data_IF_684361567817
#
_entry.id   IF_684361567817
#
_cell.length_a   1.000
_cell.length_b   1.000
_cell.length_c   1.000
_cell.angle_alpha   90.00
_cell.angle_beta   90.00
_cell.angle_gamma   90.00
#
_symmetry.space_group_name_H-M   'P 1'
#
loop_
_entity.id
_entity.type
_entity.pdbx_description
1 polymer ?
#
# COMPACT_ATOMS: atom_id res chain seq x y z
N UNK A 1 15.32 14.73 61.93
CA UNK A 1 15.39 14.52 60.26
C UNK A 1 16.83 13.76 59.78
N UNK A 2 16.64 12.80 59.67
CA UNK A 2 17.97 12.11 59.28
C UNK A 2 18.04 12.54 57.34
N UNK A 3 19.00 13.05 57.12
CA UNK A 3 19.29 14.07 55.92
C UNK A 3 20.31 12.66 55.11
N UNK A 4 19.91 12.11 53.90
CA UNK A 4 20.60 11.43 53.43
C UNK A 4 20.94 11.99 52.34
N UNK A 5 22.58 12.04 51.82
CA UNK A 5 22.87 12.89 50.83
C UNK A 5 22.88 11.52 49.57
N UNK A 6 22.69 11.88 48.35
CA UNK A 6 22.77 11.00 47.19
C UNK A 6 23.39 12.24 46.07
N UNK A 7 24.29 11.75 45.28
CA UNK A 7 24.82 12.12 44.08
C UNK A 7 24.67 10.98 42.96
N UNK A 8 24.78 11.82 41.34
CA UNK A 8 24.03 11.25 40.33
C UNK A 8 24.58 12.03 39.34
N UNK A 9 24.90 11.63 38.40
CA UNK A 9 25.43 12.24 37.07
C UNK A 9 24.44 12.22 36.50
N UNK A 10 24.38 13.20 35.54
CA UNK A 10 23.39 13.58 34.53
C UNK A 10 24.20 13.63 33.00
N UNK A 11 23.86 12.92 32.26
CA UNK A 11 23.91 13.05 30.96
C UNK A 11 23.86 14.55 30.55
N UNK A 12 24.73 14.59 29.54
CA UNK A 12 24.45 15.95 28.71
C UNK A 12 23.01 16.98 28.54
N UNK A 13 22.79 16.27 27.97
CA UNK A 13 21.11 16.31 27.26
C UNK A 13 20.29 16.55 28.31
N UNK A 14 20.13 16.06 29.95
CA UNK A 14 19.25 15.71 30.98
C UNK A 14 19.38 16.87 31.66
N UNK A 15 21.20 17.28 31.78
CA UNK A 15 21.53 18.11 32.18
C UNK A 15 21.21 19.70 31.60
N UNK A 16 21.25 20.01 30.31
CA UNK A 16 20.81 21.05 29.71
C UNK A 16 19.07 21.05 29.96
N UNK A 17 18.36 20.09 29.77
CA UNK A 17 17.00 20.24 30.07
C UNK A 17 16.40 20.95 31.00
N UNK A 18 17.45 20.19 32.43
CA UNK A 18 16.89 20.47 33.74
C UNK A 18 17.12 21.84 33.84
N UNK A 19 18.47 22.73 33.25
CA UNK A 19 19.07 23.99 33.48
C UNK A 19 17.88 24.71 32.46
N UNK A 20 17.15 24.52 31.53
CA UNK A 20 16.36 24.80 31.18
C UNK A 20 15.34 25.34 31.36
N UNK A 21 14.76 24.03 32.62
CA UNK A 21 13.54 24.34 32.82
C UNK A 21 13.66 25.58 34.38
N UNK A 22 15.29 25.10 34.84
CA UNK A 22 15.55 26.01 35.82
C UNK A 22 15.29 27.42 35.98
N UNK A 23 16.00 28.13 34.85
CA UNK A 23 15.86 28.95 33.57
C UNK A 23 14.14 29.59 34.07
N UNK A 24 13.35 28.73 33.09
CA UNK A 24 12.21 29.05 33.14
C UNK A 24 11.64 29.42 34.12
N UNK A 25 11.29 28.58 35.21
CA UNK A 25 10.72 28.81 36.52
C UNK A 25 11.87 29.50 37.56
N UNK A 26 12.67 30.20 37.04
CA UNK A 26 13.55 31.28 38.43
C UNK A 26 14.01 30.54 39.26
N UNK A 27 14.15 28.85 39.04
CA UNK A 27 14.68 28.08 40.31
C UNK A 27 16.38 28.00 39.98
N UNK A 28 16.71 26.82 41.39
CA UNK A 28 18.60 26.06 41.06
C UNK A 28 17.92 24.79 40.33
N UNK A 29 19.17 24.34 39.74
CA UNK A 29 18.85 23.41 39.77
C UNK A 29 18.89 22.29 40.55
N UNK A 30 19.11 22.37 41.54
CA UNK A 30 18.78 21.48 42.64
C UNK A 30 17.50 21.83 43.27
N UNK A 31 16.78 23.12 43.21
CA UNK A 31 15.20 23.17 43.62
C UNK A 31 14.44 22.13 42.84
N UNK A 32 14.41 22.15 41.36
CA UNK A 32 13.77 21.76 40.32
C UNK A 32 13.89 19.66 40.69
N UNK A 33 14.80 19.39 40.78
CA UNK A 33 15.68 18.36 41.14
C UNK A 33 14.97 17.53 42.17
N UNK A 34 15.10 18.52 42.98
CA UNK A 34 14.14 18.10 44.84
C UNK A 34 12.85 18.17 44.45
N UNK A 35 12.13 18.74 43.36
CA UNK A 35 10.68 19.04 43.59
C UNK A 35 10.18 17.79 42.36
N UNK A 36 11.28 17.03 41.87
CA UNK A 36 11.17 16.14 40.67
C UNK A 36 11.49 14.91 41.47
N UNK A 37 12.11 14.77 42.67
CA UNK A 37 12.36 13.92 43.73
C UNK A 37 10.88 13.72 44.35
N UNK A 38 10.60 14.74 44.77
CA UNK A 38 9.28 14.94 45.78
C UNK A 38 8.07 14.56 44.75
N UNK A 39 7.69 14.88 43.98
CA UNK A 39 6.65 14.55 43.03
C UNK A 39 6.38 13.00 42.82
N UNK A 40 7.92 12.32 42.42
CA UNK A 40 8.17 11.00 42.23
C UNK A 40 8.20 10.25 43.40
N UNK A 41 8.31 10.34 44.50
CA UNK A 41 7.73 10.08 45.80
C UNK A 41 6.38 10.12 46.54
N UNK A 42 5.72 10.85 45.72
CA UNK A 42 4.21 11.46 46.02
C UNK A 42 3.34 10.69 44.79
N UNK A 43 3.62 10.05 44.18
CA UNK A 43 2.67 9.46 43.28
C UNK A 43 2.11 10.35 42.36
N UNK A 44 2.41 11.45 42.08
CA UNK A 44 2.12 12.72 41.67
C UNK A 44 2.18 12.63 40.34
N UNK A 45 1.51 11.45 39.51
CA UNK A 45 0.67 11.45 37.97
C UNK A 45 0.61 13.00 37.72
N UNK A 46 0.65 14.54 38.32
CA UNK A 46 0.20 15.54 37.59
C UNK A 46 0.24 15.72 35.88
N UNK A 47 -0.78 15.41 34.82
CA UNK A 47 -0.88 15.32 33.65
C UNK A 47 0.17 16.04 32.83
N UNK A 48 1.87 15.53 33.03
CA UNK A 48 3.41 15.88 32.42
C UNK A 48 3.98 14.68 31.50
N UNK A 49 3.79 15.02 30.38
CA UNK A 49 4.66 13.53 29.32
C UNK A 49 4.96 13.01 30.60
N UNK A 50 4.62 11.54 30.22
CA UNK A 50 5.80 10.46 30.48
C UNK A 50 6.88 10.41 29.31
N UNK A 51 7.97 9.85 29.74
CA UNK A 51 9.02 10.09 29.12
C UNK A 51 9.60 8.36 28.72
N UNK A 52 9.55 7.95 28.15
CA UNK A 52 9.98 6.48 27.59
C UNK A 52 11.53 6.67 26.66
N UNK A 53 12.38 5.87 27.05
CA UNK A 53 13.59 5.70 26.53
C UNK A 53 13.57 4.65 25.68
N UNK A 54 13.45 4.65 24.33
CA UNK A 54 13.77 3.96 23.35
C UNK A 54 14.41 2.46 23.53
N UNK A 55 14.13 1.63 23.61
CA UNK A 55 14.59 0.07 23.66
C UNK A 55 14.94 -0.67 22.43
N UNK A 56 16.16 -1.42 21.60
CA UNK A 56 16.26 -2.26 20.90
C UNK A 56 14.89 -2.76 20.63
N UNK A 57 14.84 -2.48 19.52
CA UNK A 57 13.67 -3.29 18.57
C UNK A 57 12.18 -2.32 18.57
N UNK A 58 11.79 -1.49 19.33
CA UNK A 58 11.24 -0.32 19.60
C UNK A 58 10.58 -0.12 18.32
N UNK A 59 9.26 0.50 18.14
CA UNK A 59 8.65 1.05 17.06
C UNK A 59 7.60 2.28 17.61
N UNK A 60 7.37 3.21 17.21
CA UNK A 60 6.44 4.24 18.19
C UNK A 60 5.21 3.16 18.12
N UNK A 61 4.42 2.71 17.15
CA UNK A 61 3.24 1.65 17.49
C UNK A 61 4.27 0.83 18.77
N UNK A 62 4.86 0.08 18.67
CA UNK A 62 4.97 -0.52 20.08
C UNK A 62 4.76 -0.23 21.11
N UNK A 63 5.69 1.65 21.58
CA UNK A 63 5.71 2.29 22.46
C UNK A 63 4.02 2.48 22.63
N UNK A 64 3.32 2.81 21.50
CA UNK A 64 2.33 3.28 21.73
C UNK A 64 1.14 2.27 22.39
N UNK A 65 1.26 1.21 21.78
CA UNK A 65 0.47 0.10 22.29
C UNK A 65 0.76 -0.26 24.25
N UNK A 66 2.25 -0.13 23.94
CA UNK A 66 2.74 -0.42 25.92
C UNK A 66 1.91 1.26 26.53
N UNK A 67 2.28 2.21 26.20
CA UNK A 67 1.61 3.38 26.77
C UNK A 67 0.11 3.73 26.61
N UNK A 68 -0.38 2.93 25.88
CA UNK A 68 -2.21 3.60 25.09
C UNK A 68 -3.06 2.77 25.36
N UNK A 69 -2.79 1.39 25.33
CA UNK A 69 -3.13 -0.04 24.92
C UNK A 69 -3.71 0.07 23.96
N UNK A 70 -3.15 0.68 22.78
CA UNK A 70 -3.09 1.03 21.14
C UNK A 70 -2.11 1.19 20.37
N UNK A 71 -1.81 0.62 19.12
CA UNK A 71 -0.48 0.95 18.58
C UNK A 71 -1.15 2.08 17.34
N UNK A 72 -1.62 2.47 17.07
CA UNK A 72 -2.58 3.66 16.33
C UNK A 72 -2.50 4.51 17.04
N UNK A 73 -2.12 5.11 17.98
CA UNK A 73 -1.92 6.29 18.93
C UNK A 73 -0.24 6.96 18.53
N UNK A 74 0.22 6.04 18.15
CA UNK A 74 1.85 6.51 17.73
C UNK A 74 1.99 8.09 17.49
N UNK A 75 1.01 8.66 16.52
CA UNK A 75 1.13 9.72 15.93
C UNK A 75 0.67 11.11 17.09
N UNK A 76 0.24 10.47 18.40
CA UNK A 76 0.69 11.82 19.40
C UNK A 76 2.10 11.71 20.11
N UNK A 77 2.45 10.45 20.24
CA UNK A 77 3.85 10.54 20.33
C UNK A 77 5.02 10.62 19.50
N UNK A 78 4.86 10.77 18.61
CA UNK A 78 5.30 11.34 17.28
C UNK A 78 5.09 12.91 17.22
N UNK A 79 4.11 13.49 17.43
CA UNK A 79 3.96 14.97 17.10
C UNK A 79 4.27 15.60 18.53
N UNK A 80 4.23 14.88 19.79
CA UNK A 80 4.87 15.48 21.30
C UNK A 80 6.44 15.86 20.75
N UNK A 81 6.82 14.56 20.54
CA UNK A 81 8.49 14.73 20.12
C UNK A 81 8.83 15.48 18.52
N UNK A 82 7.70 16.21 17.94
CA UNK A 82 8.44 16.65 16.67
C UNK A 82 9.04 16.21 15.74
N UNK A 83 8.55 14.33 15.72
CA UNK A 83 9.67 13.92 14.71
C UNK A 83 8.86 13.75 13.37
N UNK A 84 9.52 14.22 12.39
CA UNK A 84 9.04 14.25 11.31
C UNK A 84 8.86 13.04 10.08
N UNK A 85 9.61 12.06 11.00
CA UNK A 85 9.56 10.25 10.15
C UNK A 85 9.18 9.70 11.63
N UNK A 86 8.00 9.16 11.75
CA UNK A 86 7.62 7.86 12.82
C UNK A 86 8.66 6.90 13.04
N UNK A 87 8.97 6.66 11.86
CA UNK A 87 10.15 5.22 11.71
C UNK A 87 11.70 6.11 11.98
N UNK A 88 12.04 6.72 12.53
CA UNK A 88 13.52 7.34 13.02
C UNK A 88 13.65 7.84 14.84
N UNK A 89 13.45 6.32 14.81
CA UNK A 89 13.83 6.35 16.60
C UNK A 89 14.95 5.68 16.63
N UNK A 90 15.64 5.78 17.64
CA UNK A 90 16.75 5.17 17.80
C UNK A 90 17.13 4.60 19.48
N UNK A 91 17.52 3.54 19.86
CA UNK A 91 17.76 3.16 20.95
C UNK A 91 18.84 3.95 21.99
N UNK A 92 17.83 4.37 22.88
CA UNK A 92 18.35 4.94 24.35
C UNK A 92 17.77 6.48 24.18
N UNK A 93 16.72 7.07 22.59
CA UNK A 93 16.59 8.07 22.64
C UNK A 93 15.16 8.37 23.55
N UNK A 94 15.02 9.61 23.94
CA UNK A 94 14.12 9.91 25.26
C UNK A 94 12.89 10.25 24.44
N UNK A 95 11.78 9.88 24.72
CA UNK A 95 10.46 10.54 23.98
C UNK A 95 8.93 10.85 24.56
N UNK A 96 8.59 11.77 24.49
CA UNK A 96 7.72 12.26 25.04
C UNK A 96 6.36 11.36 24.86
N UNK A 97 5.56 10.59 26.04
CA UNK A 97 4.58 10.34 26.40
C UNK A 97 3.35 11.19 26.36
N UNK A 98 2.32 11.89 25.50
CA UNK A 98 1.70 12.88 25.73
C UNK A 98 0.51 11.53 26.75
N UNK A 99 -0.06 12.35 27.43
CA UNK A 99 -1.55 11.83 27.97
C UNK A 99 -2.61 11.74 27.22
N UNK A 100 -3.50 10.95 27.37
CA UNK A 100 -4.91 10.82 26.15
C UNK A 100 -5.84 11.60 27.23
N UNK A 101 -5.92 12.83 26.55
CA UNK A 101 -7.39 13.76 26.92
C UNK A 101 -8.26 12.79 27.52
N UNK A 102 -8.71 13.22 28.60
CA UNK A 102 -10.13 12.37 29.13
C UNK A 102 -11.25 12.44 27.92
N UNK A 103 -11.85 11.42 28.18
CA UNK A 103 -12.80 11.51 27.17
C UNK A 103 -14.06 12.80 27.71
N UNK A 104 -14.04 13.74 27.02
CA UNK A 104 -15.09 14.72 27.32
C UNK A 104 -16.65 14.08 27.03
N UNK A 105 -17.62 14.00 28.39
CA UNK A 105 -18.89 13.45 28.18
C UNK A 105 -19.22 13.84 27.00
N UNK A 106 -19.50 12.86 26.12
CA UNK A 106 -20.66 13.41 24.76
C UNK A 106 -21.82 13.82 24.62
N UNK A 107 -22.19 14.97 24.12
CA UNK A 107 -23.45 15.39 24.32
C UNK A 107 -24.48 14.01 24.35
N UNK A 108 -25.44 14.40 25.25
CA UNK A 108 -26.65 13.54 25.33
C UNK A 108 -27.51 13.50 23.42
N UNK A 109 -27.65 12.24 22.98
CA UNK A 109 -28.05 12.34 21.70
C UNK A 109 -29.80 12.37 22.35
N UNK A 110 -30.41 13.17 20.67
CA UNK A 110 -31.50 13.56 21.11
C UNK A 110 -32.76 12.78 20.89
N UNK A 111 -34.03 13.00 21.89
CA UNK A 111 -34.69 11.55 21.70
C UNK A 111 -35.11 10.95 20.91
N UNK A 112 -35.00 9.58 20.64
CA UNK A 112 -35.43 8.93 19.41
C UNK A 112 -36.90 9.41 18.40
N UNK A 113 -36.87 9.83 17.32
CA UNK A 113 -38.52 10.28 17.04
C UNK A 113 -38.98 8.56 16.58
N UNK A 114 -40.30 8.45 16.81
CA UNK A 114 -41.14 7.16 17.15
C UNK A 114 -40.95 6.43 15.53
N UNK A 115 -40.98 5.21 15.47
CA UNK A 115 -41.57 4.13 14.63
C UNK A 115 -42.08 5.01 13.45
N UNK A 116 -41.93 5.05 12.13
CA UNK A 116 -43.08 5.24 10.97
C UNK A 116 -43.42 4.02 10.65
N UNK A 117 -44.88 3.77 10.58
CA UNK A 117 -45.49 2.62 10.26
C UNK A 117 -45.12 2.16 9.03
N UNK A 118 -44.78 0.66 9.02
CA UNK A 118 -44.24 0.05 7.80
C UNK A 118 -44.92 0.06 6.58
N UNK A 119 -44.70 0.34 5.14
CA UNK A 119 -46.08 0.83 4.08
C UNK A 119 -46.53 -0.56 3.89
N UNK A 120 -47.68 -0.46 3.93
CA UNK A 120 -48.84 -2.10 3.63
C UNK A 120 -48.26 -2.36 1.82
N UNK A 121 -48.75 -3.96 2.41
CA UNK A 121 -47.95 -4.56 1.02
C UNK A 121 -49.41 -4.50 -0.18
N UNK A 122 -48.58 -3.86 -1.43
CA UNK A 122 -49.37 -4.15 -2.82
C UNK A 122 -49.42 -5.20 -3.49
N UNK A 123 -50.45 -5.34 -3.61
CA UNK A 123 -51.48 -6.80 -4.09
C UNK A 123 -50.35 -6.75 -5.40
N UNK A 124 -50.10 -8.68 -5.37
CA UNK A 124 -49.55 -9.02 -6.22
C UNK A 124 -50.22 -8.74 -7.85
N UNK A 125 -49.30 -9.26 -8.88
CA UNK A 125 -50.02 -9.00 -9.95
C UNK A 125 -50.49 -10.37 -10.85
N UNK A 126 -51.53 -10.46 -11.34
CA UNK A 126 -52.32 -11.34 -11.59
C UNK A 126 -51.27 -12.14 -13.31
N UNK A 127 -51.26 -12.73 -13.06
CA UNK A 127 -50.57 -13.89 -14.34
C UNK A 127 -51.52 -13.53 -15.45
N UNK A 128 -50.70 -13.33 -16.83
CA UNK A 128 -51.20 -13.21 -18.01
C UNK A 128 -52.09 -14.82 -18.59
N UNK A 129 -53.17 -14.30 -19.30
CA UNK A 129 -53.74 -15.37 -20.08
C UNK A 129 -52.86 -16.08 -20.79
N UNK A 130 -53.11 -17.30 -21.61
CA UNK A 130 -52.52 -17.43 -23.06
C UNK A 130 -52.76 -17.03 -24.13
N UNK A 131 -51.88 -17.24 -24.88
CA UNK A 131 -52.35 -17.00 -26.22
C UNK A 131 -52.79 -17.61 -27.33
N UNK A 132 -53.54 -17.07 -27.81
CA UNK A 132 -54.51 -18.09 -28.69
C UNK A 132 -53.44 -18.62 -29.44
N UNK A 133 -54.24 -20.03 -30.62
CA UNK A 133 -52.91 -20.40 -31.50
C UNK A 133 -53.38 -19.62 -32.49
N UNK A 134 -52.82 -19.03 -33.46
CA UNK A 134 -52.72 -18.26 -34.91
C UNK A 134 -51.86 -19.41 -36.01
N UNK A 135 -52.41 -19.66 -36.89
CA UNK A 135 -51.66 -20.54 -38.07
C UNK A 135 -51.01 -19.36 -38.73
N UNK A 136 -49.82 -19.63 -38.80
CA UNK A 136 -48.88 -19.13 -39.86
C UNK A 136 -48.93 -19.24 -41.30
N UNK A 137 -49.02 -18.02 -41.97
CA UNK A 137 -48.91 -18.13 -43.69
C UNK A 137 -47.59 -19.07 -43.82
N UNK A 138 -47.75 -19.31 -45.21
CA UNK A 138 -47.01 -20.20 -45.95
C UNK A 138 -45.98 -19.47 -46.35
N UNK A 139 -44.44 -19.56 -46.37
CA UNK A 139 -43.14 -19.09 -46.71
C UNK A 139 -43.24 -19.19 -48.32
N UNK A 140 -42.65 -18.47 -48.91
CA UNK A 140 -41.90 -18.25 -50.11
C UNK A 140 -40.87 -18.76 -50.65
N UNK A 141 -40.24 -19.44 -50.97
CA UNK A 141 -39.79 -20.19 -51.63
C UNK A 141 -38.17 -19.49 -51.51
N UNK A 142 -37.16 -20.55 -51.42
CA UNK A 142 -35.77 -19.99 -51.26
C UNK A 142 -35.23 -19.63 -52.66
N UNK A 143 -34.50 -18.07 -52.18
CA UNK A 143 -33.49 -17.44 -53.35
C UNK A 143 -32.24 -18.31 -52.77
N UNK A 144 -31.70 -18.31 -53.33
CA UNK A 144 -30.51 -18.96 -53.83
C UNK A 144 -29.05 -18.37 -52.25
N UNK A 145 -28.07 -18.74 -51.33
CA UNK A 145 -27.55 -18.31 -50.70
C UNK A 145 -26.65 -17.67 -51.05
N UNK A 146 -25.82 -16.41 -50.87
CA UNK A 146 -25.36 -15.36 -51.44
C UNK A 146 -23.67 -16.13 -51.11
N UNK A 147 -22.86 -15.72 -51.76
CA UNK A 147 -21.21 -16.82 -51.69
C UNK A 147 -20.89 -16.63 -51.00
N UNK A 148 -19.98 -17.53 -50.58
CA UNK A 148 -19.13 -17.44 -49.03
C UNK A 148 -18.18 -16.25 -48.76
N UNK A 149 -17.87 -15.27 -47.95
CA UNK A 149 -16.80 -14.48 -48.23
C UNK A 149 -16.12 -15.23 -48.29
N UNK A 150 -14.62 -14.11 -48.72
CA UNK A 150 -13.38 -14.76 -48.63
C UNK A 150 -13.07 -15.36 -47.13
N UNK A 151 -12.05 -16.02 -46.99
CA UNK A 151 -11.92 -16.27 -45.42
C UNK A 151 -10.69 -15.08 -45.59
N UNK A 152 -11.14 -14.46 -44.08
CA UNK A 152 -10.47 -13.07 -43.41
C UNK A 152 -8.56 -13.21 -43.87
N UNK A 153 -7.49 -12.62 -44.43
CA UNK A 153 -6.32 -12.44 -44.25
C UNK A 153 -6.12 -12.79 -43.08
N UNK A 154 -5.02 -13.54 -42.44
CA UNK A 154 -4.46 -13.75 -41.39
C UNK A 154 -3.65 -12.18 -40.90
N UNK A 155 -4.33 -11.64 -40.19
CA UNK A 155 -4.05 -10.59 -39.56
C UNK A 155 -2.30 -11.11 -39.22
N UNK A 156 -1.21 -10.75 -39.06
CA UNK A 156 0.05 -10.77 -38.70
C UNK A 156 0.09 -10.71 -37.18
N UNK A 157 0.10 -12.03 -36.69
CA UNK A 157 0.20 -12.19 -35.03
C UNK A 157 1.72 -11.58 -35.00
N UNK A 158 1.16 -10.33 -34.48
CA UNK A 158 2.47 -9.70 -33.32
C UNK A 158 2.58 -10.61 -32.40
N UNK A 159 4.08 -11.16 -32.18
CA UNK A 159 4.44 -11.54 -30.89
C UNK A 159 4.02 -10.54 -29.44
N UNK A 160 3.13 -11.11 -28.87
CA UNK A 160 2.81 -9.67 -28.02
C UNK A 160 3.85 -9.80 -27.07
N UNK A 161 5.16 -10.63 -27.00
CA UNK A 161 6.31 -10.02 -25.75
C UNK A 161 7.58 -10.12 -26.89
N UNK A 162 7.10 -9.39 -28.37
CA UNK A 162 8.51 -8.97 -28.56
C UNK A 162 9.20 -7.92 -28.58
N UNK A 163 10.68 -7.62 -28.43
CA UNK A 163 10.87 -6.59 -27.79
C UNK A 163 10.63 -4.79 -28.27
N UNK A 164 10.65 -4.17 -27.41
CA UNK A 164 9.97 -2.45 -27.44
C UNK A 164 11.57 -1.65 -28.12
N UNK A 165 11.32 -1.44 -29.35
CA UNK A 165 12.33 -0.14 -30.13
C UNK A 165 13.09 0.93 -29.23
N UNK A 166 14.56 0.92 -28.89
CA UNK A 166 14.52 2.14 -28.77
C UNK A 166 14.90 2.28 -26.92
N UNK A 167 14.28 1.56 -26.08
CA UNK A 167 14.19 1.68 -24.91
C UNK A 167 15.44 1.00 -23.95
N UNK A 168 15.86 1.49 -23.36
CA UNK A 168 17.03 1.28 -22.73
C UNK A 168 16.82 1.45 -20.91
N UNK A 169 17.82 0.24 -20.36
CA UNK A 169 17.66 0.79 -18.76
C UNK A 169 18.77 0.93 -18.15
N UNK A 170 18.34 1.63 -17.01
CA UNK A 170 19.92 2.02 -15.77
C UNK A 170 19.53 1.18 -14.71
N UNK A 171 20.61 1.41 -13.78
CA UNK A 171 20.34 1.00 -12.46
C UNK A 171 20.33 1.84 -11.65
N UNK A 172 20.26 1.83 -10.10
CA UNK A 172 20.34 2.14 -8.97
C UNK A 172 21.32 1.78 -8.04
N UNK A 173 21.79 1.71 -7.09
CA UNK A 173 22.09 1.28 -6.00
C UNK A 173 20.95 1.09 -4.89
N UNK A 174 21.08 0.01 -4.38
CA UNK A 174 19.64 0.01 -3.03
C UNK A 174 20.39 1.02 -1.91
N UNK A 175 19.20 1.14 -1.17
CA UNK A 175 19.67 1.65 -0.05
C UNK A 175 18.99 0.78 1.12
N UNK A 176 20.10 0.25 1.74
CA UNK A 176 19.83 -0.90 2.88
C UNK A 176 20.86 -1.90 2.75
N UNK A 177 20.13 -3.05 2.82
CA UNK A 177 20.18 -4.93 2.86
C UNK A 177 19.31 -4.80 1.52
N UNK A 178 19.90 -5.78 0.83
CA UNK A 178 19.18 -6.89 0.11
C UNK A 178 17.77 -7.38 0.81
N UNK A 179 17.06 -7.83 -0.03
CA UNK A 179 16.21 -9.04 0.66
C UNK A 179 16.82 -9.85 1.05
N UNK A 180 15.58 -10.36 2.28
CA UNK A 180 16.38 -11.29 3.17
C UNK A 180 16.55 -12.95 2.96
N UNK A 181 15.67 -12.81 1.77
CA UNK A 181 15.96 -14.41 0.78
C UNK A 181 15.42 -13.80 -0.84
N UNK A 182 15.93 -15.06 -1.44
CA UNK A 182 15.68 -15.21 -3.03
C UNK A 182 14.58 -14.60 -3.48
N UNK A 183 14.67 -13.58 -3.89
CA UNK A 183 13.70 -12.39 -4.77
C UNK A 183 12.47 -13.54 -5.52
N UNK A 184 12.85 -14.62 -5.91
CA UNK A 184 11.46 -15.96 -6.56
C UNK A 184 10.95 -16.37 -5.11
N UNK A 185 11.40 -16.48 -4.03
CA UNK A 185 11.11 -17.29 -2.86
C UNK A 185 10.13 -16.28 -1.42
N UNK A 186 10.59 -14.63 -2.25
CA UNK A 186 10.09 -13.67 -1.55
C UNK A 186 8.73 -13.57 -1.87
N UNK A 187 7.48 -13.69 -1.07
CA UNK A 187 6.05 -13.45 -1.07
C UNK A 187 5.79 -12.19 -1.23
N UNK A 188 6.55 -10.99 -0.77
CA UNK A 188 6.38 -9.67 -0.55
C UNK A 188 6.56 -9.17 -2.11
N UNK A 189 7.85 -9.53 -2.81
CA UNK A 189 8.28 -9.44 -4.27
C UNK A 189 7.65 -10.60 -5.08
N UNK A 190 7.53 -11.65 -5.23
CA UNK A 190 7.18 -12.37 -5.93
C UNK A 190 5.76 -12.58 -5.46
N UNK A 191 4.53 -11.82 -6.58
CA UNK A 191 2.86 -12.02 -5.89
C UNK A 191 2.41 -13.50 -6.23
N UNK A 192 3.17 -14.12 -7.20
CA UNK A 192 2.46 -15.52 -7.19
C UNK A 192 2.72 -16.22 -5.79
N UNK A 193 3.55 -16.20 -5.11
CA UNK A 193 3.65 -16.97 -3.80
C UNK A 193 2.42 -16.88 -2.78
N UNK A 194 2.11 -15.86 -2.78
CA UNK A 194 1.06 -15.46 -2.12
C UNK A 194 -0.44 -15.86 -2.94
N UNK A 195 -0.48 -15.88 -4.24
CA UNK A 195 -1.79 -16.15 -5.01
C UNK A 195 -3.00 -15.36 -4.60
N UNK A 196 -4.00 -15.42 -5.26
CA UNK A 196 -5.30 -14.51 -5.28
C UNK A 196 -6.31 -15.62 -5.42
N UNK A 197 -7.57 -15.44 -4.80
CA UNK A 197 -8.98 -15.66 -5.47
C UNK A 197 -9.62 -14.59 -5.72
N UNK A 198 -10.53 -14.45 -6.77
CA UNK A 198 -11.66 -13.92 -7.39
C UNK A 198 -12.62 -13.56 -6.01
N UNK A 199 -13.24 -12.28 -6.21
CA UNK A 199 -14.08 -11.51 -5.36
C UNK A 199 -15.05 -11.23 -6.28
N UNK A 200 -16.28 -10.84 -5.35
CA UNK A 200 -17.68 -10.59 -5.78
C UNK A 200 -17.73 -8.81 -5.57
N UNK A 201 -16.20 -7.88 -5.38
CA UNK A 201 -16.36 -6.83 -5.57
C UNK A 201 -16.69 -6.10 -6.68
N UNK A 202 -17.36 -4.83 -6.90
CA UNK A 202 -17.72 -4.44 -8.30
C UNK A 202 -16.38 -3.92 -8.82
N UNK A 203 -16.67 -3.96 -9.77
CA UNK A 203 -16.16 -3.46 -11.46
C UNK A 203 -15.96 -2.35 -11.84
N UNK A 204 -15.86 -1.38 -10.99
CA UNK A 204 -16.13 0.14 -11.11
C UNK A 204 -14.71 0.60 -9.71
N UNK A 205 -14.13 1.43 -10.38
CA UNK A 205 -13.60 2.59 -9.84
C UNK A 205 -14.43 2.99 -7.92
N UNK A 206 -13.70 2.95 -7.29
CA UNK A 206 -14.82 3.46 -5.60
C UNK A 206 -14.47 4.80 -4.96
N UNK A 207 -14.99 5.23 -3.97
CA UNK A 207 -14.96 6.89 -3.44
C UNK A 207 -14.44 5.67 -2.01
N UNK A 208 -12.79 5.70 -1.28
CA UNK A 208 -13.17 6.27 -0.08
C UNK A 208 -13.10 7.57 0.79
N UNK A 209 -13.56 7.39 1.74
CA UNK A 209 -13.25 8.44 3.12
C UNK A 209 -11.55 8.64 3.48
N UNK A 210 -11.16 9.36 3.75
CA UNK A 210 -9.78 9.66 4.39
C UNK A 210 -8.62 10.91 3.35
N UNK A 211 -7.34 11.19 3.63
CA UNK A 211 -7.01 11.79 3.09
C UNK A 211 -6.16 11.37 1.76
N UNK A 212 -6.13 12.32 0.72
CA UNK A 212 -5.35 11.99 -0.37
C UNK A 212 -4.18 12.05 -0.02
N UNK A 213 -3.23 11.26 -0.62
CA UNK A 213 -1.90 11.10 -0.98
C UNK A 213 -1.37 12.09 -2.19
N UNK A 214 -0.68 13.03 -2.16
CA UNK A 214 -0.48 13.34 -3.65
C UNK A 214 0.64 13.21 -4.39
N UNK A 215 1.41 11.91 -3.83
CA UNK A 215 2.46 11.51 -4.37
C UNK A 215 2.05 9.61 -4.58
N UNK A 216 0.91 9.33 -4.43
CA UNK A 216 0.71 8.29 -4.84
C UNK A 216 0.35 7.92 -6.55
N UNK A 217 1.11 7.04 -6.86
CA UNK A 217 1.30 6.78 -7.82
C UNK A 217 -0.24 6.50 -9.11
N UNK A 218 -0.19 7.02 -10.26
CA UNK A 218 -1.04 6.86 -11.19
C UNK A 218 -1.06 6.05 -11.66
N UNK A 219 -2.37 5.45 -11.89
CA UNK A 219 -2.34 3.97 -12.32
C UNK A 219 -3.09 4.06 -13.64
N UNK A 220 -3.82 5.18 -14.16
CA UNK A 220 -4.19 5.69 -15.64
C UNK A 220 -2.30 5.74 -16.39
N UNK A 221 -1.26 6.04 -15.43
CA UNK A 221 0.14 6.27 -16.43
C UNK A 221 0.61 5.21 -17.03
N UNK A 222 -0.30 3.76 -16.11
CA UNK A 222 -0.01 2.35 -16.90
C UNK A 222 0.12 2.61 -18.50
N UNK A 223 -1.04 3.07 -19.24
CA UNK A 223 -1.67 3.21 -20.41
C UNK A 223 -1.00 4.22 -21.35
N UNK A 224 -0.78 4.32 -22.49
CA UNK A 224 -0.05 5.74 -23.06
C UNK A 224 -1.15 6.19 -23.23
N UNK A 225 -1.91 6.35 -23.47
CA UNK A 225 -3.47 7.53 -23.80
C UNK A 225 -3.76 7.75 -22.39
N UNK A 226 -3.09 7.26 -21.22
CA UNK A 226 -3.55 7.60 -19.87
C UNK A 226 -5.39 7.46 -19.88
N UNK A 227 -5.56 6.65 -20.40
CA UNK A 227 -6.90 6.21 -20.20
C UNK A 227 -7.59 5.94 -18.33
N UNK A 228 -8.60 5.62 -18.49
CA UNK A 228 -8.90 5.12 -17.33
C UNK A 228 -9.22 3.74 -17.15
N UNK A 229 -8.55 3.15 -16.50
CA UNK A 229 -8.77 1.24 -16.97
C UNK A 229 -9.71 0.83 -16.64
N UNK A 230 -10.28 0.06 -17.79
CA UNK A 230 -11.52 -0.36 -17.43
C UNK A 230 -11.17 -1.94 -16.97
N UNK A 231 -11.80 -1.78 -15.64
CA UNK A 231 -12.20 -3.56 -14.73
C UNK A 231 -12.60 -4.72 -15.76
N UNK A 232 -11.88 -5.52 -15.72
CA UNK A 232 -12.73 -6.70 -16.06
C UNK A 232 -12.21 -7.76 -14.89
N UNK A 233 -11.92 -7.95 -14.16
CA UNK A 233 -11.89 -8.86 -12.52
C UNK A 233 -11.11 -8.53 -11.16
N UNK A 234 -11.39 -8.74 -10.43
CA UNK A 234 -10.92 -8.13 -9.06
C UNK A 234 -10.85 -9.40 -8.08
N UNK A 235 -10.06 -9.41 -7.34
CA UNK A 235 -9.26 -10.34 -6.63
C UNK A 235 -8.63 -10.10 -5.14
N UNK A 236 -8.75 -10.84 -4.30
CA UNK A 236 -8.30 -10.72 -3.15
C UNK A 236 -7.17 -11.75 -3.16
N UNK A 237 -6.09 -11.25 -2.70
CA UNK A 237 -4.57 -11.74 -2.14
C UNK A 237 -4.36 -12.52 -1.01
N UNK A 238 -3.99 -13.48 -1.18
CA UNK A 238 -3.59 -14.16 -0.06
C UNK A 238 -2.82 -13.36 1.19
N UNK A 239 -2.79 -14.10 2.68
CA UNK A 239 -1.51 -13.68 3.49
C UNK A 239 -0.33 -14.44 3.14
N UNK A 240 0.41 -14.69 3.76
CA UNK A 240 1.87 -15.06 4.09
C UNK A 240 2.68 -15.39 5.45
N UNK A 241 2.39 -16.60 5.29
CA UNK A 241 2.99 -17.45 6.75
C UNK A 241 4.62 -16.80 6.67
N UNK A 242 5.47 -15.74 7.60
CA UNK A 242 6.71 -16.14 7.09
C UNK A 242 7.36 -17.34 8.05
N UNK A 243 8.68 -18.20 7.71
CA UNK A 243 9.12 -18.96 8.63
C UNK A 243 10.47 -18.49 8.55
N UNK A 244 11.06 -18.88 9.52
CA UNK A 244 12.32 -18.75 9.91
C UNK A 244 13.59 -19.01 8.52
N UNK A 245 14.68 -18.57 8.64
CA UNK A 245 15.29 -18.59 7.10
C UNK A 245 15.63 -20.18 7.16
N UNK A 246 15.98 -21.11 6.49
CA UNK A 246 16.19 -20.56 4.92
C UNK A 246 14.39 -20.83 4.38
N UNK A 247 13.43 -21.28 4.77
CA UNK A 247 12.42 -21.42 4.56
C UNK A 247 11.44 -20.04 4.05
N UNK A 248 11.42 -20.32 3.06
CA UNK A 248 10.04 -19.25 2.39
C UNK A 248 8.77 -18.72 2.90
N UNK A 249 8.60 -19.92 3.56
CA UNK A 249 6.78 -19.06 4.51
C UNK A 249 5.98 -20.65 3.85
N UNK A 250 4.99 -20.00 4.12
CA UNK A 250 3.39 -20.19 3.20
C UNK A 250 2.28 -19.53 3.33
N UNK A 251 1.75 -19.95 2.05
CA UNK A 251 0.20 -19.19 1.68
C UNK A 251 -0.42 -19.62 2.63
N UNK A 252 -1.37 -18.13 3.33
CA UNK A 252 -2.35 -18.26 4.26
C UNK A 252 -3.59 -17.72 3.87
N UNK A 253 -4.18 -17.68 4.61
CA UNK A 253 -6.11 -17.11 4.50
C UNK A 253 -6.00 -15.95 3.48
N UNK A 254 -6.67 -15.45 2.98
CA UNK A 254 -6.90 -14.01 1.81
C UNK A 254 -7.07 -12.96 2.95
N UNK A 255 -6.46 -11.74 2.27
CA UNK A 255 -6.53 -10.35 2.98
C UNK A 255 -7.69 -10.13 2.87
N UNK A 256 -8.59 -9.55 4.39
CA UNK A 256 -9.61 -8.69 4.62
C UNK A 256 -9.81 -7.39 5.36
N UNK A 257 -8.74 -6.90 4.61
CA UNK A 257 -8.46 -5.44 5.07
C UNK A 257 -9.02 -4.47 3.81
N UNK A 258 -9.10 -5.18 2.76
CA UNK A 258 -9.81 -4.57 1.84
C UNK A 258 -10.99 -5.84 0.86
N UNK A 259 -11.73 -6.01 0.61
CA UNK A 259 -12.35 -6.62 -0.37
C UNK A 259 -11.54 -6.95 -1.25
N UNK A 260 -10.89 -6.19 -2.22
CA UNK A 260 -10.84 -6.43 -3.50
C UNK A 260 -8.82 -5.47 -3.07
N UNK A 261 -8.06 -6.70 -3.58
CA UNK A 261 -6.61 -6.50 -2.99
C UNK A 261 -5.91 -6.24 -4.64
N UNK A 262 -6.52 -6.88 -5.66
CA UNK A 262 -5.43 -6.62 -6.91
C UNK A 262 -6.85 -6.58 -7.82
N UNK A 263 -6.54 -5.90 -8.75
CA UNK A 263 -7.59 -5.88 -10.10
C UNK A 263 -7.15 -6.34 -11.74
N UNK A 264 -7.99 -6.67 -12.16
CA UNK A 264 -7.62 -6.42 -13.73
C UNK A 264 -8.11 -5.57 -14.77
N UNK A 265 -7.48 -4.88 -15.46
CA UNK A 265 -7.77 -3.78 -16.50
C UNK A 265 -7.61 -4.45 -17.89
N UNK A 266 -8.69 -4.22 -18.35
CA UNK A 266 -8.42 -4.95 -19.69
C UNK A 266 -7.76 -4.14 -20.56
N UNK A 267 -6.84 -4.92 -21.30
CA UNK A 267 -5.56 -4.48 -22.12
C UNK A 267 -6.05 -4.90 -23.63
N UNK A 268 -5.23 -4.85 -24.96
CA UNK A 268 -4.77 -5.75 -26.02
C UNK A 268 -3.45 -6.39 -26.05
N UNK A 269 -3.88 -7.57 -26.70
CA UNK A 269 -2.35 -8.11 -26.17
C UNK A 269 -1.41 -7.19 -27.57
N UNK A 270 -0.04 -7.55 -26.41
CA UNK A 270 1.07 -6.72 -27.61
C UNK A 270 0.91 -5.22 -26.38
N UNK A 271 -0.22 -4.33 -26.23
CA UNK A 271 -0.22 -3.30 -25.92
C UNK A 271 0.90 -2.96 -24.85
N UNK A 272 1.61 -1.87 -25.04
CA UNK A 272 3.29 -1.39 -24.37
C UNK A 272 2.10 -0.79 -22.46
N UNK A 273 2.82 -1.11 -21.91
CA UNK A 273 2.52 -0.89 -20.91
C UNK A 273 4.12 -0.15 -20.15
N UNK A 274 3.55 0.71 -19.16
CA UNK A 274 4.61 2.14 -19.06
C UNK A 274 4.50 2.35 -17.26
N UNK A 275 5.77 2.32 -16.82
CA UNK A 275 5.43 2.86 -15.48
C UNK A 275 4.65 4.18 -14.92
N UNK A 276 3.62 3.92 -13.66
CA UNK A 276 3.00 4.98 -13.39
C UNK A 276 3.93 5.99 -12.50
N UNK A 277 3.22 7.50 -13.23
CA UNK A 277 3.69 8.46 -12.66
C UNK A 277 3.42 8.46 -11.15
N UNK A 278 4.45 9.18 -10.27
CA UNK A 278 4.12 9.53 -8.68
C UNK A 278 4.93 10.74 -8.40
N UNK A 279 6.12 11.31 -9.30
CA UNK A 279 6.34 12.62 -8.91
C UNK A 279 7.42 12.14 -7.97
N UNK A 280 8.36 10.63 -7.94
CA UNK A 280 9.50 11.07 -7.23
C UNK A 280 10.70 10.91 -8.00
N UNK A 281 11.87 11.15 -7.35
CA UNK A 281 12.98 11.30 -8.27
C UNK A 281 13.58 10.20 -6.82
N UNK A 282 14.05 8.81 -6.83
CA UNK A 282 14.67 8.22 -5.97
C UNK A 282 16.23 8.34 -6.16
N UNK A 283 16.74 9.14 -7.21
CA UNK A 283 18.27 9.19 -7.74
C UNK A 283 18.08 9.29 -9.08
N UNK A 284 18.80 10.11 -9.63
CA UNK A 284 19.20 10.60 -11.44
C UNK A 284 18.10 10.46 -12.39
N UNK A 285 16.92 11.37 -11.66
CA UNK A 285 15.62 10.83 -12.44
C UNK A 285 14.92 9.67 -12.38
N UNK A 286 15.36 8.94 -11.98
CA UNK A 286 14.91 7.36 -11.92
C UNK A 286 13.47 7.26 -10.39
N UNK A 287 12.38 7.14 -10.78
CA UNK A 287 11.88 7.00 -9.58
C UNK A 287 10.90 5.65 -9.41
N UNK A 288 11.26 4.58 -10.20
CA UNK A 288 11.30 3.32 -9.47
C UNK A 288 11.97 2.33 -9.37
N UNK A 289 12.61 1.32 -8.28
CA UNK A 289 13.53 0.21 -8.77
C UNK A 289 12.77 -0.83 -8.70
N UNK A 290 13.17 -1.78 -9.86
CA UNK A 290 12.65 -3.71 -9.97
C UNK A 290 13.15 -4.55 -8.82
N UNK A 291 12.06 -4.69 -8.38
CA UNK A 291 12.69 -5.40 -6.83
C UNK A 291 11.98 -7.13 -7.57
N UNK A 292 11.46 -7.53 -8.53
CA UNK A 292 11.64 -8.73 -8.77
C UNK A 292 11.00 -8.37 -10.83
N UNK A 293 11.24 -9.29 -11.63
CA UNK A 293 10.93 -9.20 -12.83
C UNK A 293 11.10 -11.00 -13.06
N UNK A 294 9.87 -11.47 -13.74
CA UNK A 294 10.12 -13.09 -14.41
C UNK A 294 9.01 -12.31 -15.96
N UNK A 295 9.32 -13.49 -16.91
CA UNK A 295 9.04 -13.20 -18.32
C UNK A 295 6.98 -12.88 -18.10
N UNK A 296 6.43 -13.06 -16.98
CA UNK A 296 5.07 -12.70 -17.16
C UNK A 296 4.59 -11.75 -15.61
N UNK A 297 5.58 -11.24 -14.86
CA UNK A 297 5.28 -10.30 -13.54
C UNK A 297 6.57 -9.37 -13.70
N UNK A 298 6.11 -8.31 -13.11
CA UNK A 298 7.30 -7.03 -12.21
C UNK A 298 6.88 -6.72 -11.19
N UNK A 299 7.70 -6.74 -10.62
CA UNK A 299 7.31 -5.31 -8.94
C UNK A 299 7.96 -4.04 -9.02
N UNK A 300 7.47 -2.97 -9.08
CA UNK A 300 8.14 -1.62 -8.73
C UNK A 300 7.85 -1.03 -7.54
N UNK A 301 9.11 -0.58 -7.13
CA UNK A 301 9.35 0.04 -5.48
C UNK A 301 9.09 1.86 -6.41
N UNK A 302 9.02 2.39 -5.28
CA UNK A 302 9.23 3.90 -5.58
C UNK A 302 9.96 4.60 -4.58
N UNK A 303 10.37 3.65 -3.74
CA UNK A 303 11.79 4.07 -2.86
C UNK A 303 12.93 2.89 -3.21
N UNK A 304 13.87 3.62 -2.71
CA UNK A 304 15.60 2.99 -2.82
C UNK A 304 15.98 1.52 -2.29
N UNK A 305 14.90 0.97 -1.28
CA UNK A 305 14.98 0.13 -0.70
C UNK A 305 14.70 -1.40 -1.45
N UNK A 306 15.71 -2.32 -1.06
CA UNK A 306 15.59 -3.94 -1.77
C UNK A 306 13.37 -4.11 -1.13
N UNK A 307 13.06 -3.56 -0.72
CA UNK A 307 12.04 -3.93 0.46
C UNK A 307 10.68 -3.28 0.01
N UNK A 308 9.37 -3.98 0.29
CA UNK A 308 8.48 -3.44 -0.34
C UNK A 308 7.57 -2.92 1.46
N UNK A 309 8.57 -2.61 2.15
CA UNK A 309 7.61 -2.50 3.43
C UNK A 309 7.56 -0.82 4.11
N UNK A 310 8.36 -0.26 3.13
CA UNK A 310 8.03 1.63 3.46
C UNK A 310 7.52 1.73 1.74
N UNK A 311 6.58 2.95 2.28
CA UNK A 311 6.28 3.33 0.89
C UNK A 311 5.59 2.61 -0.30
N UNK A 312 5.43 3.18 -1.55
CA UNK A 312 4.55 2.43 -2.50
C UNK A 312 5.40 1.09 -3.49
N UNK A 313 4.55 0.83 -3.14
CA UNK A 313 4.95 -0.78 -4.47
C UNK A 313 3.46 -0.83 -5.18
N UNK A 314 4.52 -1.13 -6.96
CA UNK A 314 3.26 -2.03 -7.54
C UNK A 314 3.96 -3.18 -8.41
N UNK A 315 2.50 -4.32 -8.13
CA UNK A 315 2.62 -5.83 -8.63
C UNK A 315 1.56 -6.00 -9.87
N UNK A 316 2.45 -6.49 -11.00
CA UNK A 316 2.05 -6.21 -12.10
C UNK A 316 2.29 -8.29 -12.64
N UNK A 317 1.01 -8.50 -13.12
CA UNK A 317 0.84 -9.92 -13.78
C UNK A 317 0.04 -9.54 -14.84
N UNK A 318 0.39 -10.34 -15.80
CA UNK A 318 -0.11 -10.98 -17.39
C UNK A 318 0.45 -10.10 -17.97
N UNK A 319 1.75 -9.99 -18.10
CA UNK A 319 2.57 -8.67 -18.50
C UNK A 319 3.92 -9.75 -19.43
N UNK A 320 4.23 -9.56 -20.28
CA UNK A 320 5.56 -9.29 -21.25
C UNK A 320 6.52 -8.57 -20.69
N UNK A 321 7.65 -8.78 -19.85
CA UNK A 321 8.55 -7.90 -19.15
C UNK A 321 9.78 -7.92 -20.48
N UNK A 322 10.03 -6.63 -20.37
CA UNK A 322 10.72 -6.21 -21.33
C UNK A 322 12.18 -7.17 -21.61
N UNK A 323 12.61 -7.66 -22.53
CA UNK A 323 13.71 -8.74 -22.25
C UNK A 323 14.55 -7.93 -21.98
N UNK A 324 15.27 -6.79 -22.14
CA UNK A 324 16.41 -5.99 -22.15
C UNK A 324 16.33 -5.90 -20.11
N UNK A 325 15.00 -5.16 -20.19
CA UNK A 325 14.84 -4.85 -18.65
C UNK A 325 14.69 -6.31 -17.66
N UNK A 326 14.22 -7.49 -18.26
CA UNK A 326 14.12 -8.45 -17.21
C UNK A 326 15.71 -9.40 -17.35
N UNK A 327 16.88 -9.01 -18.85
CA UNK A 327 18.26 -9.58 -18.29
C UNK A 327 18.79 -8.31 -17.71
N UNK A 328 18.86 -7.15 -17.98
CA UNK A 328 19.15 -6.56 -16.59
C UNK A 328 18.97 -7.17 -14.60
N UNK A 329 17.50 -7.16 -14.68
CA UNK A 329 17.19 -7.83 -13.35
C UNK A 329 17.73 -9.44 -13.19
N UNK A 330 17.98 -9.78 -14.34
CA UNK A 330 18.22 -11.12 -13.84
C UNK A 330 20.08 -11.17 -13.49
N UNK A 331 21.02 -10.57 -14.03
CA UNK A 331 22.02 -9.87 -14.06
C UNK A 331 22.30 -9.24 -13.05
N UNK A 332 21.62 -8.01 -12.27
CA UNK A 332 21.76 -7.90 -10.85
C UNK A 332 21.52 -8.49 -9.50
N UNK A 333 20.38 -9.33 -10.07
CA UNK A 333 19.89 -10.16 -9.05
C UNK A 333 20.96 -11.42 -8.66
N UNK A 334 21.14 -11.78 -9.90
CA UNK A 334 22.36 -12.93 -9.85
C UNK A 334 23.96 -12.48 -8.89
N UNK A 335 23.89 -10.96 -8.92
CA UNK A 335 25.05 -10.10 -8.50
C UNK A 335 25.00 -9.64 -6.90
N UNK A 336 23.61 -10.41 -6.30
CA UNK A 336 23.79 -9.66 -5.00
C UNK A 336 22.40 -8.24 -5.18
N UNK A 337 22.34 -8.35 -5.81
CA UNK A 337 21.14 -7.04 -5.33
C UNK A 337 21.15 -5.87 -4.84
N UNK A 338 22.72 -5.51 -4.94
CA UNK A 338 22.98 -4.66 -4.05
C UNK A 338 22.49 -2.92 -5.26
N UNK A 339 22.97 -3.73 -6.67
CA UNK A 339 22.28 -2.33 -7.58
C UNK A 339 21.17 -3.14 -7.95
N UNK A 340 19.85 -2.42 -8.62
CA UNK A 340 19.02 -3.51 -9.15
C UNK A 340 18.79 -2.36 -9.94
N UNK A 341 17.53 -2.83 -11.37
CA UNK A 341 17.01 -1.98 -12.75
C UNK A 341 16.08 -0.73 -11.75
N UNK A 342 16.30 0.70 -12.32
CA UNK A 342 15.94 1.92 -12.22
C UNK A 342 14.90 2.32 -13.13
N UNK A 343 14.04 2.46 -12.73
CA UNK A 343 12.71 3.22 -14.36
C UNK A 343 12.18 4.75 -13.85
N UNK A 344 12.42 5.25 -15.00
CA UNK A 344 11.98 6.63 -15.36
C UNK A 344 10.20 6.96 -15.40
N UNK A 345 10.12 7.88 -14.63
CA UNK A 345 8.02 8.15 -15.24
C UNK A 345 8.09 7.55 -16.56
N UNK A 346 6.85 7.17 -16.59
CA UNK A 346 6.18 6.68 -17.91
C UNK A 346 7.32 5.93 -18.81
N UNK A 347 8.43 5.35 -18.54
CA UNK A 347 8.91 4.70 -19.42
C UNK A 347 8.12 3.18 -19.43
N UNK A 348 8.29 2.78 -20.86
CA UNK A 348 7.89 1.05 -20.80
C UNK A 348 8.45 -0.15 -20.47
N UNK A 349 7.81 -0.36 -19.50
CA UNK A 349 8.44 -1.93 -18.76
C UNK A 349 7.74 -2.90 -19.49
N UNK A 350 7.02 -3.21 -20.59
CA UNK A 350 7.16 -4.38 -21.19
C UNK A 350 5.56 -4.46 -21.71
N UNK A 351 4.82 -5.38 -22.36
CA UNK A 351 3.59 -5.46 -23.27
C UNK A 351 2.54 -6.08 -22.23
N UNK A 352 1.22 -6.21 -22.42
CA UNK A 352 0.67 -6.97 -21.93
C UNK A 352 0.49 -7.66 -22.39
N UNK A 353 0.58 -9.49 -21.86
CA UNK A 353 0.72 -10.56 -22.50
C UNK A 353 -0.86 -10.84 -23.10
N UNK A 354 -2.02 -10.59 -22.86
CA UNK A 354 -3.18 -10.38 -23.49
C UNK A 354 -4.41 -10.00 -22.97
N UNK A 355 -5.45 -9.67 -23.21
CA UNK A 355 -6.54 -8.96 -22.57
C UNK A 355 -6.58 -8.30 -21.45
N UNK A 356 -5.70 -8.93 -20.69
CA UNK A 356 -6.16 -8.19 -19.09
C UNK A 356 -4.60 -7.73 -18.52
N UNK A 357 -4.39 -6.91 -17.57
CA UNK A 357 -2.75 -7.02 -16.90
C UNK A 357 -3.94 -7.13 -15.24
N UNK A 358 -3.09 -7.72 -14.48
CA UNK A 358 -3.32 -7.75 -12.97
C UNK A 358 -2.83 -6.77 -12.35
N UNK A 359 -3.15 -5.64 -11.67
CA UNK A 359 -2.35 -4.79 -10.50
C UNK A 359 -2.60 -4.95 -9.01
N UNK A 360 -1.83 -4.74 -8.50
CA UNK A 360 -1.80 -5.34 -6.84
C UNK A 360 -0.44 -3.55 -7.06
N UNK A 361 -1.33 -2.99 -5.67
CA UNK A 361 -0.66 -2.03 -4.97
C UNK A 361 -0.54 -2.47 -3.56
N UNK A 362 0.78 -1.96 -3.24
CA UNK A 362 1.19 -2.06 -1.29
C UNK A 362 1.44 -0.12 -1.50
N UNK A 363 1.48 -0.45 -0.26
CA UNK A 363 1.86 0.95 0.53
C UNK A 363 1.88 0.88 2.12
N UNK A 364 3.64 0.79 2.25
CA UNK A 364 4.29 0.44 3.40
C UNK A 364 4.03 -1.04 3.74
N UNK A 365 4.11 -2.04 3.25
CA UNK A 365 3.98 -3.27 3.43
C UNK A 365 2.49 -4.06 3.33
N UNK A 366 1.41 -2.89 3.09
CA UNK A 366 0.24 -3.41 3.22
C UNK A 366 -0.25 -3.67 1.70
N UNK A 367 -1.49 -4.47 1.41
CA UNK A 367 -2.23 -4.78 -0.21
C UNK A 367 -2.98 -3.02 0.40
N UNK A 368 -3.30 -2.77 -0.89
CA UNK A 368 -4.26 -1.92 -1.24
C UNK A 368 -5.69 -1.91 -1.78
N UNK A 369 -6.88 -1.37 -1.91
CA UNK A 369 -7.77 -1.94 -2.81
C UNK A 369 -7.20 -0.81 -4.17
N UNK A 370 -6.76 -1.39 -5.23
CA UNK A 370 -6.53 -0.46 -6.44
C UNK A 370 -7.66 -0.18 -7.37
N UNK A 371 -9.02 -0.01 -6.66
CA UNK A 371 -9.69 0.77 -7.43
C UNK A 371 -10.25 2.31 -6.69
N UNK A 372 -9.50 2.09 -5.69
CA UNK A 372 -9.42 4.09 -5.15
C UNK A 372 -9.23 5.06 -5.79
N UNK A 373 -10.21 5.82 -6.25
CA UNK A 373 -9.92 7.12 -7.18
C UNK A 373 -9.28 8.11 -6.65
N UNK A 374 -9.34 8.17 -5.30
CA UNK A 374 -8.73 9.79 -4.42
C UNK A 374 -7.00 9.81 -4.39
N UNK A 375 -6.15 8.43 -4.40
CA UNK A 375 -5.04 8.35 -4.18
C UNK A 375 -4.76 7.72 -5.68
N UNK A 376 -5.34 6.72 -6.56
CA UNK A 376 -4.22 5.92 -7.31
C UNK A 376 -5.01 6.79 -8.88
N UNK A 377 -5.82 7.32 -9.11
CA UNK A 377 -6.89 7.51 -10.55
C UNK A 377 -7.30 9.09 -10.36
N UNK A 378 -6.51 10.29 -10.12
CA UNK A 378 -6.56 11.43 -9.74
C UNK A 378 -7.83 11.96 -11.17
N UNK A 379 -8.65 13.19 -11.09
CA UNK A 379 -9.48 13.68 -12.07
C UNK A 379 -10.63 12.62 -12.73
N UNK A 380 -10.25 11.46 -12.16
CA UNK A 380 -11.07 10.01 -13.14
C UNK A 380 -12.12 9.92 -12.57
#
# INVERSE_FOLDING_TARGET
MTVRNFSFNLDDATYQAVLGRAQREGKTLEQVLADLIAAYAQGGSSGQPTSYTVQQGDTLGKIARAMYGDPYKYPLIQQANNLSDPGHIWVGQVLIIPPLAAPTPAPTPPPALAPTPAPTPSPAPVPPSPPTPVTPPSAPAPTAPPAPAPPPTPIPTVDPCAPIPNVSYGTLPIVGPPADRPADKHADLNLALRGYSPTAGKLSLIDMAGATDHRAPQLAGLFADKRTGILTSVYSVNKWNWEPLPSPGKRGEPITDYEVTLAGFETEPGEIIHVPNAGYDIGQGYQVLVLYADPNRITLKYTGEDSVVNGYAIQIEGICVEPKLQALYNQMNAAGRRQLPALKPFQPLGRARGVEIQVAIRDTGKFMDPRVRKDWWRGR
#
